data_IF_778553394595
#
_entry.id   IF_778553394595
#
_cell.length_a   1.000
_cell.length_b   1.000
_cell.length_c   1.000
_cell.angle_alpha   90.00
_cell.angle_beta   90.00
_cell.angle_gamma   90.00
#
_symmetry.space_group_name_H-M   'P 1'
#
loop_
_entity.id
_entity.type
_entity.pdbx_description
1 polymer ?
#
# COMPACT_ATOMS: atom_id res chain seq x y z
N UNK A 1 7.96 65.16 36.02
CA UNK A 1 7.19 63.89 35.72
C UNK A 1 6.01 64.39 35.02
N UNK A 2 6.25 64.08 33.52
CA UNK A 2 5.35 64.67 32.47
C UNK A 2 5.21 62.67 31.56
N UNK A 3 4.51 61.99 32.02
CA UNK A 3 3.99 60.30 31.21
C UNK A 3 3.29 61.15 29.99
N UNK A 4 4.03 60.53 29.45
CA UNK A 4 3.93 60.75 27.83
C UNK A 4 2.86 59.37 27.54
N UNK A 5 1.23 59.33 27.56
CA UNK A 5 0.72 58.15 26.85
C UNK A 5 0.49 58.36 25.53
N UNK A 6 1.51 57.02 25.28
CA UNK A 6 1.26 56.73 23.60
C UNK A 6 0.78 55.70 23.05
N UNK A 7 -0.30 56.11 22.51
CA UNK A 7 -0.15 55.73 21.22
C UNK A 7 -0.85 54.14 21.12
N UNK A 8 -1.15 53.78 21.94
CA UNK A 8 -1.34 51.59 21.39
C UNK A 8 -3.03 51.49 21.08
N UNK A 9 -3.46 52.21 20.82
CA UNK A 9 -5.21 51.87 20.53
C UNK A 9 -5.09 52.07 19.11
N UNK A 10 -4.31 52.44 18.34
CA UNK A 10 -3.98 52.80 16.98
C UNK A 10 -3.74 51.66 16.42
N UNK A 11 -3.09 50.61 16.79
CA UNK A 11 -2.58 49.25 15.96
C UNK A 11 -3.49 48.14 16.04
N UNK A 12 -4.38 48.48 17.14
CA UNK A 12 -5.36 47.22 17.11
C UNK A 12 -6.29 47.89 16.27
N UNK A 13 -6.54 48.63 16.00
CA UNK A 13 -8.06 49.31 14.96
C UNK A 13 -7.17 48.91 13.76
N UNK A 14 -6.01 49.00 13.39
CA UNK A 14 -5.48 49.11 12.07
C UNK A 14 -5.23 47.56 11.65
N UNK A 15 -4.75 46.82 12.59
CA UNK A 15 -5.00 45.29 12.23
C UNK A 15 -6.09 44.80 12.05
N UNK A 16 -7.36 45.14 12.90
CA UNK A 16 -8.82 44.76 13.03
C UNK A 16 -9.44 45.07 11.22
N UNK A 17 -9.15 46.54 10.87
CA UNK A 17 -9.55 47.27 9.66
C UNK A 17 -8.65 46.30 8.66
N UNK A 18 -7.35 45.79 8.77
CA UNK A 18 -6.50 45.03 7.36
C UNK A 18 -7.37 44.19 7.11
N UNK A 19 -7.93 42.99 8.32
CA UNK A 19 -8.64 41.55 8.48
C UNK A 19 -9.98 41.98 7.86
N UNK A 20 -10.29 43.23 7.91
CA UNK A 20 -11.80 43.45 7.77
C UNK A 20 -11.85 43.81 5.83
N UNK A 21 -10.53 44.39 5.65
CA UNK A 21 -10.13 44.73 3.88
C UNK A 21 -9.84 43.46 3.64
N UNK A 22 -8.78 42.96 3.88
CA UNK A 22 -8.42 41.77 3.59
C UNK A 22 -9.59 40.65 3.38
N UNK A 23 -10.30 40.12 3.89
CA UNK A 23 -11.97 39.59 4.36
C UNK A 23 -12.41 39.82 3.25
N UNK A 24 -12.85 41.17 3.08
CA UNK A 24 -14.05 41.59 1.86
C UNK A 24 -12.62 41.52 0.72
N UNK A 25 -11.81 42.20 0.43
CA UNK A 25 -10.91 41.43 -1.09
C UNK A 25 -11.42 40.17 -1.22
N UNK A 26 -11.00 39.39 -0.08
CA UNK A 26 -10.86 37.70 -0.50
C UNK A 26 -12.39 37.57 -0.88
N UNK A 27 -13.75 37.74 -0.34
CA UNK A 27 -14.90 37.59 -0.12
C UNK A 27 -15.31 38.08 -1.93
N UNK A 28 -14.84 39.06 -2.17
CA UNK A 28 -15.17 39.74 -3.73
C UNK A 28 -14.82 38.59 -4.44
N UNK A 29 -13.32 38.21 -4.34
CA UNK A 29 -12.75 37.46 -5.24
C UNK A 29 -13.57 36.30 -5.15
N UNK A 30 -13.94 35.30 -4.29
CA UNK A 30 -14.62 34.51 -4.14
C UNK A 30 -16.26 34.37 -4.61
N UNK A 31 -16.37 35.42 -4.52
CA UNK A 31 -18.21 35.56 -5.31
C UNK A 31 -17.54 36.00 -6.55
N UNK A 32 -16.58 36.65 -7.11
CA UNK A 32 -16.51 36.46 -8.95
C UNK A 32 -15.83 35.18 -8.93
N UNK A 33 -15.33 34.47 -8.26
CA UNK A 33 -15.10 32.78 -8.51
C UNK A 33 -16.14 32.41 -9.40
N UNK A 34 -17.09 32.23 -7.96
CA UNK A 34 -18.20 31.33 -8.07
C UNK A 34 -19.11 31.66 -9.33
N UNK A 35 -19.34 32.76 -9.50
CA UNK A 35 -19.92 33.04 -10.90
C UNK A 35 -19.30 32.88 -12.12
N UNK A 36 -18.21 32.94 -12.13
CA UNK A 36 -16.97 32.48 -13.51
C UNK A 36 -16.59 31.28 -13.54
N UNK A 37 -16.57 30.88 -12.49
CA UNK A 37 -15.89 29.21 -12.28
C UNK A 37 -16.62 27.85 -13.47
N UNK A 38 -17.75 28.13 -14.25
CA UNK A 38 -17.71 27.29 -14.95
C UNK A 38 -17.96 27.97 -15.97
N UNK A 39 -17.55 29.48 -16.50
CA UNK A 39 -17.32 29.69 -17.92
C UNK A 39 -15.49 29.53 -17.99
N UNK A 40 -14.82 29.34 -16.82
CA UNK A 40 -13.20 29.14 -16.47
C UNK A 40 -13.10 27.60 -16.81
N UNK A 41 -13.54 26.97 -15.97
CA UNK A 41 -14.38 25.20 -16.91
C UNK A 41 -14.57 24.85 -18.04
N UNK A 42 -15.26 25.82 -18.69
CA UNK A 42 -15.60 25.41 -20.41
C UNK A 42 -14.44 25.39 -21.20
N UNK A 43 -13.88 26.48 -20.72
CA UNK A 43 -12.68 27.35 -21.89
C UNK A 43 -11.68 26.13 -21.26
N UNK A 44 -11.16 25.82 -20.20
CA UNK A 44 -10.27 25.38 -19.38
C UNK A 44 -10.36 23.67 -20.24
N UNK A 45 -11.42 22.57 -20.69
CA UNK A 45 -11.75 22.10 -20.86
C UNK A 45 -11.15 21.88 -22.17
N UNK A 46 -11.23 22.08 -23.26
CA UNK A 46 -10.38 21.91 -24.24
C UNK A 46 -9.25 22.20 -24.71
N UNK A 47 -8.17 22.95 -23.87
CA UNK A 47 -6.68 23.24 -23.27
C UNK A 47 -6.94 21.73 -22.95
N UNK A 48 -7.18 20.87 -21.92
CA UNK A 48 -7.07 19.84 -21.14
C UNK A 48 -7.36 18.64 -21.58
N UNK A 49 -8.22 19.09 -22.83
CA UNK A 49 -8.43 18.04 -23.60
C UNK A 49 -7.38 17.41 -24.58
N UNK A 50 -7.39 18.53 -25.07
CA UNK A 50 -5.86 18.45 -26.18
C UNK A 50 -4.44 17.88 -25.66
N UNK A 51 -4.30 18.06 -24.86
CA UNK A 51 -3.43 17.35 -23.23
C UNK A 51 -3.43 16.23 -23.27
N UNK A 52 -4.85 15.96 -22.85
CA UNK A 52 -5.64 14.35 -22.43
C UNK A 52 -5.40 13.19 -23.16
N UNK A 53 -5.69 14.07 -24.77
CA UNK A 53 -6.18 13.12 -25.67
C UNK A 53 -4.64 11.91 -26.42
N UNK A 54 -3.92 13.09 -25.93
CA UNK A 54 -2.24 12.24 -25.65
C UNK A 54 -1.72 11.22 -25.20
N UNK A 55 -2.67 11.15 -24.09
CA UNK A 55 -1.77 9.93 -23.04
C UNK A 55 -2.71 8.70 -23.66
N UNK A 56 -2.89 7.54 -24.63
CA UNK A 56 -3.21 6.84 -24.10
C UNK A 56 -3.10 5.65 -23.43
N UNK A 57 -3.83 5.03 -22.61
CA UNK A 57 -3.23 3.93 -21.85
C UNK A 57 -2.44 2.54 -22.19
N UNK A 58 -1.30 2.94 -21.58
CA UNK A 58 -0.49 1.86 -22.06
C UNK A 58 -0.84 0.48 -21.16
N UNK A 59 -1.19 -0.80 -22.17
CA UNK A 59 -1.84 -1.76 -21.60
C UNK A 59 -0.79 -2.62 -21.15
N UNK A 60 0.25 -2.38 -21.65
CA UNK A 60 1.69 -3.56 -21.92
C UNK A 60 2.84 -2.22 -22.22
N UNK A 61 3.95 -2.70 -21.41
CA UNK A 61 4.77 -2.05 -21.51
C UNK A 61 5.92 -1.91 -23.10
N UNK A 62 6.14 -0.71 -23.12
CA UNK A 62 6.86 -0.61 -24.54
C UNK A 62 7.84 -1.42 -24.84
N UNK A 63 7.80 -2.40 -26.10
CA UNK A 63 8.92 -3.28 -25.90
C UNK A 63 10.20 -2.98 -25.95
N UNK A 64 10.87 -1.76 -26.71
CA UNK A 64 12.43 -0.88 -26.07
C UNK A 64 12.37 -0.34 -24.65
N UNK A 65 11.55 -0.67 -24.20
CA UNK A 65 11.25 -0.23 -22.60
C UNK A 65 11.49 -1.42 -21.80
N UNK A 66 11.18 -2.72 -22.37
CA UNK A 66 11.45 -3.72 -21.64
C UNK A 66 12.54 -4.23 -21.65
N UNK A 67 13.20 -4.29 -23.46
CA UNK A 67 14.30 -4.49 -23.68
C UNK A 67 15.59 -4.10 -22.99
N UNK A 68 15.26 -2.81 -22.55
CA UNK A 68 16.70 -1.72 -21.65
C UNK A 68 16.58 -2.44 -20.33
N UNK A 69 15.30 -3.11 -19.93
CA UNK A 69 14.75 -3.07 -18.66
C UNK A 69 15.94 -4.55 -18.27
N UNK A 70 15.57 -5.70 -19.26
CA UNK A 70 16.37 -6.66 -19.10
C UNK A 70 17.94 -7.09 -19.61
N UNK A 71 17.94 -6.03 -20.29
CA UNK A 71 19.75 -5.15 -20.18
C UNK A 71 20.21 -4.90 -19.27
N UNK A 72 19.74 -4.37 -18.12
CA UNK A 72 19.99 -3.64 -16.94
C UNK A 72 20.27 -4.62 -15.82
N UNK A 73 18.71 -5.41 -16.23
CA UNK A 73 18.64 -6.52 -15.48
C UNK A 73 19.98 -8.00 -15.44
N UNK A 74 20.41 -8.11 -16.51
CA UNK A 74 21.18 -8.92 -16.79
C UNK A 74 22.42 -8.52 -15.92
N UNK A 75 22.56 -6.88 -16.57
CA UNK A 75 24.23 -6.91 -15.86
C UNK A 75 24.26 -6.66 -14.30
N UNK A 76 22.47 -6.39 -13.59
CA UNK A 76 22.67 -6.61 -11.95
C UNK A 76 23.24 -7.90 -11.29
N UNK A 77 22.44 -8.68 -12.28
CA UNK A 77 22.83 -10.58 -12.19
C UNK A 77 23.76 -10.77 -12.31
N UNK A 78 24.94 -10.29 -13.08
CA UNK A 78 26.31 -10.97 -13.12
C UNK A 78 26.91 -10.28 -12.06
N UNK A 79 26.40 -8.56 -11.43
CA UNK A 79 26.84 -8.33 -10.72
C UNK A 79 26.84 -8.31 -9.02
N UNK A 80 25.52 -9.02 -8.69
CA UNK A 80 24.83 -9.82 -7.66
C UNK A 80 25.89 -10.88 -7.41
N UNK A 81 25.97 -11.82 -8.66
CA UNK A 81 26.43 -13.16 -8.76
C UNK A 81 28.18 -12.88 -8.43
N UNK A 82 28.83 -11.78 -8.84
CA UNK A 82 30.40 -11.86 -8.50
C UNK A 82 30.37 -11.18 -6.98
N UNK A 83 29.19 -10.51 -6.57
CA UNK A 83 29.10 -10.05 -5.12
C UNK A 83 29.23 -11.19 -3.96
N UNK A 84 28.33 -11.70 -4.76
CA UNK A 84 28.01 -13.22 -3.84
C UNK A 84 29.50 -14.19 -3.56
N UNK A 85 29.73 -14.52 -4.93
CA UNK A 85 31.37 -14.96 -5.10
C UNK A 85 32.53 -14.46 -4.06
N UNK A 86 32.29 -13.14 -4.01
CA UNK A 86 33.55 -12.46 -3.17
C UNK A 86 33.15 -12.78 -1.46
N UNK A 87 31.92 -12.87 -1.15
CA UNK A 87 31.52 -13.80 -0.28
C UNK A 87 31.96 -15.28 0.30
N UNK A 88 31.61 -15.85 -0.72
CA UNK A 88 32.31 -17.45 -0.78
C UNK A 88 33.73 -17.61 -0.92
N UNK A 89 34.54 -16.88 -1.85
CA UNK A 89 35.79 -16.78 -1.49
C UNK A 89 36.63 -16.27 -0.17
N UNK A 90 35.73 -15.44 0.70
CA UNK A 90 35.99 -15.06 1.93
C UNK A 90 35.76 -16.20 2.56
N UNK A 91 34.92 -16.61 2.72
CA UNK A 91 34.22 -17.92 3.42
C UNK A 91 35.21 -19.23 3.42
N UNK A 92 35.13 -19.14 2.27
CA UNK A 92 36.48 -20.51 2.27
C UNK A 92 37.57 -20.27 2.93
N UNK A 93 38.08 -19.68 2.81
CA UNK A 93 39.82 -18.57 3.16
C UNK A 93 39.59 -18.37 4.67
N UNK A 94 38.98 -18.59 5.21
CA UNK A 94 38.47 -18.05 6.84
C UNK A 94 38.63 -16.65 7.33
N UNK A 95 37.99 -15.88 6.32
CA UNK A 95 38.66 -14.19 6.39
C UNK A 95 37.81 -13.98 7.51
N UNK A 96 38.59 -13.51 8.58
CA UNK A 96 37.54 -12.60 9.89
C UNK A 96 37.14 -11.12 9.43
N UNK A 97 35.69 -11.00 9.50
CA UNK A 97 35.07 -9.75 9.23
C UNK A 97 34.99 -8.71 10.35
N UNK A 98 35.54 -7.34 10.03
CA UNK A 98 35.49 -6.82 11.00
C UNK A 98 34.06 -6.16 11.12
N UNK A 99 33.77 -5.38 11.98
CA UNK A 99 32.20 -4.72 12.65
C UNK A 99 31.50 -3.60 10.88
N UNK A 100 32.03 -3.57 10.08
CA UNK A 100 32.26 -2.27 9.52
C UNK A 100 32.08 -3.27 8.09
N UNK A 101 31.24 -4.67 8.00
CA UNK A 101 31.42 -5.82 6.97
C UNK A 101 32.32 -5.72 6.06
N UNK A 102 33.69 -5.04 6.22
CA UNK A 102 35.17 -5.20 5.26
C UNK A 102 35.57 -6.24 5.96
N UNK A 103 36.40 -7.32 4.91
CA UNK A 103 37.26 -8.01 5.33
C UNK A 103 38.46 -7.85 6.06
N UNK A 104 39.80 -8.54 7.20
CA UNK A 104 40.52 -8.31 7.53
C UNK A 104 41.64 -7.24 6.61
N UNK A 105 42.38 -6.62 6.93
CA UNK A 105 43.64 -6.26 5.65
C UNK A 105 44.67 -6.46 6.09
N UNK A 106 44.97 -7.41 7.06
CA UNK A 106 45.98 -8.42 6.97
C UNK A 106 46.64 -8.95 6.25
N UNK A 107 45.55 -9.55 5.06
CA UNK A 107 46.20 -10.33 4.15
C UNK A 107 45.74 -9.57 2.69
N UNK A 108 46.76 -10.09 1.82
CA UNK A 108 46.13 -9.90 0.64
C UNK A 108 45.06 -10.03 -0.16
N UNK A 109 44.19 -11.04 0.02
CA UNK A 109 43.08 -11.56 -0.24
C UNK A 109 42.17 -10.52 0.37
N UNK A 110 41.95 -10.12 1.92
CA UNK A 110 40.93 -9.64 2.11
C UNK A 110 41.00 -8.13 1.76
N UNK A 111 42.28 -7.81 1.53
CA UNK A 111 42.26 -6.06 0.91
C UNK A 111 41.98 -6.32 -0.36
N UNK A 112 42.30 -7.39 -1.42
CA UNK A 112 41.34 -7.41 -2.85
C UNK A 112 40.29 -7.36 -2.81
N UNK A 113 39.66 -8.13 -2.17
CA UNK A 113 37.69 -8.75 -2.21
C UNK A 113 37.46 -7.19 -1.41
N UNK A 114 38.21 -6.58 -0.36
CA UNK A 114 37.28 -5.15 -0.08
C UNK A 114 37.65 -4.12 -1.14
N UNK A 115 38.60 -4.18 -1.95
CA UNK A 115 38.56 -3.14 -2.99
C UNK A 115 37.68 -3.71 -4.32
N UNK A 116 37.36 -4.83 -4.21
CA UNK A 116 36.84 -5.17 -5.32
C UNK A 116 34.99 -4.87 -5.21
N UNK A 117 34.78 -5.13 -3.31
CA UNK A 117 33.66 -4.65 -2.79
C UNK A 117 33.15 -3.15 -3.54
N UNK A 118 34.09 -2.25 -2.69
CA UNK A 118 33.98 -0.73 -3.02
C UNK A 118 33.65 -0.30 -4.19
N UNK A 119 34.28 -0.85 -5.32
CA UNK A 119 33.97 -1.14 -6.79
C UNK A 119 32.54 -1.48 -7.10
N UNK A 120 32.09 -2.34 -6.69
CA UNK A 120 31.10 -3.11 -7.18
C UNK A 120 29.57 -2.37 -6.32
N UNK A 121 29.17 -2.37 -5.01
CA UNK A 121 28.88 -1.62 -4.24
C UNK A 121 27.63 -0.46 -4.77
N UNK A 122 28.30 0.85 -5.25
CA UNK A 122 27.97 1.58 -6.13
C UNK A 122 27.52 1.64 -7.24
N UNK A 123 27.61 0.38 -7.93
CA UNK A 123 27.20 0.25 -9.64
C UNK A 123 26.22 -0.79 -9.15
N UNK A 124 26.14 -1.52 -8.68
CA UNK A 124 24.70 -2.58 -7.81
C UNK A 124 23.93 -1.40 -7.81
N UNK A 125 24.07 -0.48 -6.84
CA UNK A 125 22.85 0.73 -6.37
C UNK A 125 22.26 1.68 -7.20
N UNK A 126 23.27 1.66 -7.99
CA UNK A 126 22.54 2.41 -9.47
C UNK A 126 21.95 1.92 -10.46
N UNK A 127 22.05 0.66 -10.87
CA UNK A 127 21.50 -0.40 -11.63
C UNK A 127 20.13 -0.61 -10.91
N UNK A 128 20.15 -1.24 -9.62
CA UNK A 128 18.70 -1.59 -8.98
C UNK A 128 17.78 -0.38 -9.23
N UNK A 129 18.68 0.54 -8.41
CA UNK A 129 17.71 2.31 -8.57
C UNK A 129 17.33 2.35 -10.17
N UNK A 130 17.92 2.37 -11.30
CA UNK A 130 17.72 2.41 -12.91
C UNK A 130 16.58 1.00 -13.17
N UNK A 131 16.72 0.50 -12.89
CA UNK A 131 15.67 -0.74 -13.10
C UNK A 131 14.45 -0.58 -11.77
N UNK A 132 14.36 0.11 -10.56
CA UNK A 132 13.00 0.37 -10.04
C UNK A 132 12.48 1.42 -10.61
N UNK A 133 13.12 2.23 -10.90
CA UNK A 133 12.41 3.39 -12.11
C UNK A 133 11.88 2.90 -13.25
N UNK A 134 12.28 2.57 -14.18
CA UNK A 134 11.79 1.56 -15.19
C UNK A 134 10.14 0.89 -14.71
N UNK A 135 10.76 -0.48 -13.89
CA UNK A 135 9.31 -0.82 -13.10
C UNK A 135 8.01 -0.16 -13.09
N UNK A 136 8.65 1.57 -12.00
CA UNK A 136 7.49 1.84 -11.70
C UNK A 136 6.96 3.33 -12.58
N UNK A 137 7.24 3.33 -13.51
CA UNK A 137 7.04 4.58 -14.50
C UNK A 137 5.89 4.26 -15.08
N UNK A 138 5.42 2.99 -15.56
CA UNK A 138 4.06 2.48 -15.79
C UNK A 138 3.13 2.73 -15.30
N UNK A 139 3.10 2.25 -14.08
CA UNK A 139 2.17 2.76 -12.08
C UNK A 139 2.42 4.35 -12.64
N UNK A 140 3.07 4.73 -12.27
CA UNK A 140 3.13 6.32 -12.30
C UNK A 140 2.17 6.89 -13.41
N UNK A 141 2.50 6.28 -14.85
CA UNK A 141 1.92 6.90 -15.72
C UNK A 141 0.41 6.33 -15.77
N UNK A 142 0.00 5.13 -14.99
CA UNK A 142 -1.66 5.13 -14.96
C UNK A 142 -2.25 5.97 -14.47
N UNK A 143 -1.66 5.70 -12.96
CA UNK A 143 -2.50 6.46 -12.33
C UNK A 143 -2.43 8.42 -12.61
N UNK A 144 -1.31 8.75 -13.66
CA UNK A 144 -1.64 10.27 -14.11
C UNK A 144 -2.40 9.92 -15.70
N UNK A 145 -3.16 9.17 -15.91
CA UNK A 145 -3.96 8.86 -16.45
C UNK A 145 -5.54 8.59 -15.62
N UNK A 146 -5.58 8.31 -14.94
CA UNK A 146 -6.66 7.81 -13.72
C UNK A 146 -7.19 9.25 -13.59
N UNK A 147 -6.14 9.98 -13.32
CA UNK A 147 -6.68 11.55 -12.64
C UNK A 147 -7.41 12.19 -14.07
N UNK A 148 -6.57 11.94 -15.13
CA UNK A 148 -6.91 12.99 -15.84
C UNK A 148 -8.65 12.44 -16.71
N UNK A 149 -8.49 10.62 -16.56
CA UNK A 149 -10.09 10.48 -17.23
C UNK A 149 -10.79 10.79 -16.11
N UNK A 150 -10.53 10.97 -14.95
CA UNK A 150 -12.22 11.09 -13.57
C UNK A 150 -11.41 13.05 -13.41
N UNK A 151 -11.24 13.57 -13.62
CA UNK A 151 -10.84 14.84 -14.40
C UNK A 151 -11.79 14.92 -15.44
N UNK A 152 -11.41 14.71 -16.50
CA UNK A 152 -12.55 15.23 -17.93
C UNK A 152 -14.06 14.57 -17.76
N UNK A 153 -14.44 13.63 -16.83
CA UNK A 153 -15.40 12.89 -16.81
C UNK A 153 -16.32 13.69 -15.45
N UNK A 154 -15.85 14.08 -14.63
CA UNK A 154 -16.32 14.82 -13.52
C UNK A 154 -16.70 16.41 -14.02
N UNK A 155 -15.46 16.90 -14.72
CA UNK A 155 -15.60 18.36 -15.24
C UNK A 155 -17.29 18.08 -16.58
N UNK A 156 -16.92 17.61 -16.80
CA UNK A 156 -18.35 17.57 -18.24
C UNK A 156 -19.91 17.25 -17.25
N UNK A 157 -19.80 16.28 -16.45
CA UNK A 157 -20.66 15.62 -15.21
C UNK A 157 -21.10 17.71 -14.63
N UNK A 158 -19.96 18.29 -13.97
CA UNK A 158 -20.07 19.30 -13.03
C UNK A 158 -20.66 20.73 -14.16
N UNK A 159 -20.18 20.92 -15.41
CA UNK A 159 -20.87 21.70 -16.25
C UNK A 159 -22.38 21.49 -16.51
N UNK A 160 -22.94 20.00 -16.52
CA UNK A 160 -24.36 19.93 -16.82
C UNK A 160 -25.04 19.86 -15.47
N UNK A 161 -24.27 19.48 -14.51
CA UNK A 161 -25.22 19.97 -12.82
C UNK A 161 -25.62 21.64 -12.82
N UNK A 162 -24.70 22.10 -13.55
CA UNK A 162 -24.40 23.39 -13.04
C UNK A 162 -25.11 24.41 -14.05
N UNK A 163 -25.55 23.63 -15.27
CA UNK A 163 -26.45 24.08 -16.29
C UNK A 163 -28.11 24.16 -15.73
N UNK A 164 -28.57 23.30 -15.25
CA UNK A 164 -29.62 22.16 -14.54
C UNK A 164 -30.07 23.37 -13.58
N UNK A 165 -28.83 23.45 -12.54
CA UNK A 165 -29.24 24.18 -11.14
C UNK A 165 -29.27 25.39 -11.40
N UNK A 166 -28.77 26.24 -12.70
CA UNK A 166 -28.54 27.48 -12.95
C UNK A 166 -30.14 27.75 -13.72
N UNK A 167 -30.46 26.99 -14.62
CA UNK A 167 -31.64 26.82 -15.20
C UNK A 167 -33.24 26.72 -13.79
N UNK A 168 -33.01 25.36 -13.32
CA UNK A 168 -33.44 25.68 -11.74
C UNK A 168 -33.51 26.75 -10.78
N UNK A 169 -32.49 27.20 -10.61
CA UNK A 169 -32.67 28.48 -9.77
C UNK A 169 -33.26 29.62 -10.39
N UNK A 170 -32.91 29.90 -11.75
CA UNK A 170 -33.23 31.26 -12.29
C UNK A 170 -35.03 30.82 -12.68
N UNK A 171 -35.47 29.88 -12.79
CA UNK A 171 -37.16 30.00 -12.81
C UNK A 171 -37.27 29.98 -11.39
N UNK A 172 -36.63 29.59 -9.98
CA UNK A 172 -36.70 29.92 -9.12
C UNK A 172 -36.51 31.26 -8.40
N UNK A 173 -36.11 31.92 -8.88
CA UNK A 173 -35.17 33.34 -8.41
C UNK A 173 -35.89 34.39 -9.16
N UNK A 174 -37.28 34.43 -9.66
CA UNK A 174 -37.83 35.47 -10.13
C UNK A 174 -38.56 36.02 -8.91
N UNK A 175 -38.39 35.73 -7.85
CA UNK A 175 -39.36 36.21 -6.30
C UNK A 175 -37.95 37.09 -5.36
N UNK A 176 -38.34 36.14 -4.22
CA UNK A 176 -37.93 36.95 -2.93
C UNK A 176 -36.13 37.11 -2.83
N UNK A 177 -35.46 36.91 -4.20
CA UNK A 177 -33.46 36.45 -4.36
C UNK A 177 -32.71 37.99 -4.84
N UNK A 178 -33.68 38.62 -5.27
CA UNK A 178 -33.28 40.07 -5.84
C UNK A 178 -32.33 40.81 -4.84
N UNK A 179 -32.35 40.88 -3.85
CA UNK A 179 -31.88 40.72 -2.96
C UNK A 179 -30.66 40.73 -2.69
N UNK A 180 -30.14 39.60 -2.86
CA UNK A 180 -28.83 38.69 -3.13
C UNK A 180 -28.24 38.52 -4.51
N UNK A 181 -29.46 39.04 -5.51
CA UNK A 181 -28.84 39.46 -6.63
C UNK A 181 -27.94 40.72 -6.90
N UNK A 182 -28.68 41.40 -6.14
CA UNK A 182 -28.36 43.51 -6.19
C UNK A 182 -26.85 43.47 -6.00
N UNK A 183 -27.10 42.70 -4.39
CA UNK A 183 -25.28 42.53 -3.25
C UNK A 183 -24.88 41.87 -4.12
N UNK A 184 -24.70 40.58 -4.72
CA UNK A 184 -23.54 40.00 -5.57
C UNK A 184 -23.04 40.92 -6.79
N UNK A 185 -24.35 41.51 -7.63
CA UNK A 185 -23.95 42.40 -9.06
C UNK A 185 -23.29 43.61 -8.66
N UNK A 186 -23.48 43.74 -7.17
CA UNK A 186 -22.45 45.07 -6.60
C UNK A 186 -20.77 44.70 -6.19
N UNK A 187 -20.26 43.42 -6.27
CA UNK A 187 -19.29 42.90 -5.93
C UNK A 187 -18.54 42.41 -7.34
N UNK A 188 -19.34 42.08 -8.02
CA UNK A 188 -18.50 41.56 -9.00
C UNK A 188 -17.72 42.69 -9.96
N UNK A 189 -16.38 41.86 -10.37
CA UNK A 189 -15.31 42.77 -10.99
C UNK A 189 -15.73 43.38 -12.56
N UNK A 190 -16.59 42.32 -12.93
CA UNK A 190 -16.76 42.53 -14.83
C UNK A 190 -18.42 42.38 -14.68
N UNK A 191 -18.68 43.97 -14.72
CA UNK A 191 -20.64 44.02 -14.60
C UNK A 191 -20.86 44.03 -16.20
N UNK A 192 -21.37 43.63 -16.98
CA UNK A 192 -22.15 43.11 -17.91
C UNK A 192 -23.64 44.20 -17.65
N UNK A 193 -23.46 45.68 -18.87
CA UNK A 193 -24.89 46.68 -18.21
C UNK A 193 -26.03 45.98 -18.14
N UNK A 194 -25.98 45.00 -19.21
CA UNK A 194 -27.21 44.50 -19.52
C UNK A 194 -28.06 43.22 -18.88
N UNK A 195 -27.08 42.60 -17.83
CA UNK A 195 -27.64 41.49 -16.96
C UNK A 195 -28.64 41.75 -15.33
N UNK A 196 -29.59 40.83 -15.76
CA UNK A 196 -30.02 41.44 -14.62
C UNK A 196 -29.67 40.60 -13.46
N UNK A 197 -29.95 41.69 -12.11
CA UNK A 197 -29.83 41.00 -10.93
C UNK A 197 -30.14 39.27 -10.27
N UNK A 198 -31.70 39.11 -10.75
CA UNK A 198 -31.53 37.75 -10.41
C UNK A 198 -30.59 36.28 -11.38
N UNK A 199 -29.96 37.05 -12.22
CA UNK A 199 -28.97 36.17 -13.41
C UNK A 199 -27.53 35.84 -12.31
N UNK A 200 -27.32 37.19 -11.57
CA UNK A 200 -26.15 36.91 -10.79
C UNK A 200 -26.02 36.25 -9.84
N UNK A 201 -27.16 36.17 -9.34
CA UNK A 201 -27.98 35.49 -7.39
C UNK A 201 -27.84 34.25 -8.19
N UNK A 202 -28.86 33.58 -9.15
CA UNK A 202 -28.90 32.06 -9.72
C UNK A 202 -27.19 31.47 -9.86
N UNK A 203 -26.66 32.36 -10.63
CA UNK A 203 -25.26 32.25 -10.89
C UNK A 203 -24.40 31.13 -9.92
N UNK A 204 -24.41 32.72 -8.58
CA UNK A 204 -23.86 32.63 -7.49
C UNK A 204 -24.00 31.17 -6.57
N UNK A 205 -25.42 30.59 -6.23
CA UNK A 205 -25.98 29.67 -5.91
C UNK A 205 -25.68 28.75 -6.69
N UNK A 206 -25.96 28.55 -8.01
CA UNK A 206 -25.76 27.06 -8.91
C UNK A 206 -23.74 26.85 -8.76
N UNK A 207 -23.21 27.87 -9.15
CA UNK A 207 -21.75 28.29 -8.65
C UNK A 207 -21.24 27.34 -7.55
N UNK A 208 -21.69 27.85 -6.60
CA UNK A 208 -21.19 27.36 -5.00
C UNK A 208 -21.61 25.88 -4.92
N UNK A 209 -23.13 25.62 -5.54
CA UNK A 209 -23.28 23.92 -5.45
C UNK A 209 -22.79 23.37 -6.44
N UNK A 210 -22.76 23.97 -7.16
CA UNK A 210 -21.43 23.03 -8.49
C UNK A 210 -20.10 22.66 -7.96
N UNK A 211 -19.52 23.42 -7.32
CA UNK A 211 -18.47 23.18 -6.93
C UNK A 211 -18.28 21.86 -5.99
N UNK A 212 -19.01 22.37 -5.11
CA UNK A 212 -18.92 20.90 -3.87
C UNK A 212 -19.15 19.82 -4.62
N UNK A 213 -20.04 19.99 -5.70
CA UNK A 213 -20.61 18.11 -6.52
C UNK A 213 -19.43 17.84 -7.01
N UNK A 214 -18.58 18.87 -7.72
CA UNK A 214 -17.60 18.08 -8.29
C UNK A 214 -16.38 17.93 -7.66
N UNK A 215 -16.08 18.34 -6.64
CA UNK A 215 -15.18 17.99 -5.27
C UNK A 215 -15.68 16.29 -4.92
N UNK A 216 -16.78 15.83 -4.90
CA UNK A 216 -17.59 14.26 -4.15
C UNK A 216 -17.57 13.69 -5.92
N UNK A 217 -17.83 14.76 -7.14
CA UNK A 217 -17.70 13.99 -8.47
C UNK A 217 -16.54 13.20 -8.43
N UNK A 218 -15.59 14.01 -8.17
CA UNK A 218 -14.04 14.10 -8.81
C UNK A 218 -13.35 12.37 -7.81
N UNK A 219 -13.84 12.46 -6.43
CA UNK A 219 -13.76 10.89 -5.50
C UNK A 219 -14.05 10.12 -5.80
N UNK A 220 -15.66 10.13 -6.25
CA UNK A 220 -16.20 9.19 -6.49
C UNK A 220 -16.11 8.06 -8.17
N UNK A 221 -15.37 9.34 -9.22
CA UNK A 221 -15.11 8.70 -10.34
C UNK A 221 -13.87 8.33 -10.17
N UNK A 222 -12.52 9.00 -9.14
CA UNK A 222 -11.33 8.30 -9.29
C UNK A 222 -11.44 7.18 -8.43
N UNK A 223 -12.25 6.79 -7.46
CA UNK A 223 -12.59 5.71 -6.65
C UNK A 223 -13.10 4.23 -7.80
N UNK A 224 -14.27 4.99 -8.50
CA UNK A 224 -15.07 4.11 -9.54
C UNK A 224 -13.96 3.50 -10.66
N UNK A 225 -13.04 4.52 -11.19
CA UNK A 225 -12.19 3.63 -12.53
C UNK A 225 -11.07 3.33 -11.65
N UNK A 226 -10.49 3.13 -10.42
CA UNK A 226 -9.56 2.54 -9.78
C UNK A 226 -10.57 0.81 -9.44
N UNK A 227 -10.85 1.12 -9.24
CA UNK A 227 -12.31 -0.12 -8.98
C UNK A 227 -12.40 -1.47 -9.85
N UNK A 228 -12.91 0.04 -11.40
CA UNK A 228 -13.31 -1.11 -12.47
C UNK A 228 -11.86 -1.60 -12.50
N UNK A 229 -10.42 -1.00 -12.61
CA UNK A 229 -9.53 -1.44 -13.53
C UNK A 229 -8.23 -2.01 -12.17
N UNK A 230 -8.86 -2.47 -11.15
CA UNK A 230 -7.86 -3.21 -10.28
C UNK A 230 -7.25 -4.19 -10.51
N UNK A 231 -7.92 -4.72 -11.73
CA UNK A 231 -6.58 -5.99 -12.60
C UNK A 231 -5.30 -5.16 -12.95
N UNK A 232 -5.74 -4.03 -13.73
CA UNK A 232 -4.31 -3.36 -14.02
C UNK A 232 -3.63 -2.83 -13.25
N UNK A 233 -4.24 -1.81 -12.07
CA UNK A 233 -3.64 -1.51 -10.58
C UNK A 233 -2.59 -2.40 -10.19
N UNK A 234 -3.50 -3.54 -10.07
CA UNK A 234 -2.20 -5.08 -9.50
C UNK A 234 -1.30 -5.41 -10.01
N UNK A 235 -1.57 -5.61 -11.57
CA UNK A 235 -0.50 -6.21 -12.85
C UNK A 235 0.74 -5.20 -12.57
N UNK A 236 0.20 -3.61 -12.69
CA UNK A 236 1.82 -2.48 -12.38
C UNK A 236 2.18 -2.29 -11.12
N UNK A 237 1.39 -2.50 -10.27
CA UNK A 237 1.71 -2.75 -8.79
C UNK A 237 2.92 -3.89 -8.86
N UNK A 238 2.23 -5.20 -8.86
CA UNK A 238 3.30 -6.40 -8.78
C UNK A 238 4.51 -5.93 -9.45
N UNK A 239 4.75 -5.99 -11.06
CA UNK A 239 5.66 -5.18 -11.60
C UNK A 239 6.68 -4.35 -11.41
N UNK A 240 5.84 -3.29 -10.38
CA UNK A 240 7.20 -2.15 -9.60
C UNK A 240 7.53 -2.54 -8.68
N UNK A 241 6.70 -3.43 -7.53
CA UNK A 241 7.67 -3.95 -6.38
C UNK A 241 8.70 -5.32 -6.73
N UNK A 242 8.56 -6.12 -7.86
CA UNK A 242 9.27 -7.03 -8.46
C UNK A 242 10.56 -6.79 -8.23
N UNK A 243 11.32 -6.72 -7.14
CA UNK A 243 12.99 -6.93 -7.06
C UNK A 243 13.14 -7.92 -7.68
N UNK A 244 14.35 -8.15 -8.13
CA UNK A 244 15.39 -8.96 -8.41
C UNK A 244 15.70 -9.63 -7.49
N UNK A 245 15.19 -10.70 -6.56
CA UNK A 245 16.01 -10.79 -5.20
C UNK A 245 17.12 -11.60 -6.05
N UNK A 246 18.48 -11.24 -5.44
CA UNK A 246 19.37 -12.13 -5.52
C UNK A 246 19.51 -13.68 -5.39
N UNK A 247 18.94 -14.16 -6.31
CA UNK A 247 19.36 -15.82 -6.21
C UNK A 247 18.45 -16.23 -4.64
N UNK A 248 17.76 -16.11 -4.62
CA UNK A 248 16.70 -16.51 -3.26
C UNK A 248 16.41 -18.14 -3.94
N UNK A 249 16.25 -18.66 -5.16
CA UNK A 249 15.63 -19.62 -5.88
C UNK A 249 17.22 -20.80 -5.72
N UNK A 250 18.45 -20.69 -5.80
CA UNK A 250 19.56 -20.85 -6.05
C UNK A 250 20.36 -21.92 -4.31
N UNK A 251 20.28 -21.34 -3.43
CA UNK A 251 21.09 -21.51 -2.51
C UNK A 251 20.12 -21.60 -1.14
N UNK A 252 18.85 -22.01 -1.38
CA UNK A 252 18.07 -22.20 -0.29
C UNK A 252 18.01 -23.73 0.11
N UNK A 253 18.68 -24.53 -0.74
CA UNK A 253 18.95 -26.30 -0.41
C UNK A 253 19.52 -26.69 0.85
N UNK A 254 20.75 -25.92 1.28
CA UNK A 254 20.89 -26.64 2.48
C UNK A 254 21.74 -26.09 3.93
N UNK A 255 21.11 -24.76 3.94
CA UNK A 255 21.35 -23.97 5.03
C UNK A 255 20.14 -23.52 5.65
N UNK A 256 18.88 -23.50 5.55
CA UNK A 256 17.69 -23.38 6.27
C UNK A 256 16.90 -24.07 7.12
N UNK A 257 17.63 -25.44 6.81
CA UNK A 257 16.22 -26.54 7.14
C UNK A 257 16.25 -26.89 8.81
N UNK A 258 17.91 -26.12 9.66
CA UNK A 258 17.86 -25.99 10.91
C UNK A 258 16.77 -25.20 11.91
N UNK A 259 17.42 -24.35 11.63
CA UNK A 259 16.39 -23.27 12.77
C UNK A 259 15.08 -22.77 12.47
N UNK A 260 14.28 -23.58 11.16
CA UNK A 260 12.71 -22.98 11.32
C UNK A 260 12.22 -24.75 11.24
N UNK A 261 13.21 -25.66 11.42
CA UNK A 261 12.67 -26.66 12.06
C UNK A 261 12.24 -26.92 13.44
N UNK A 262 13.06 -26.12 14.81
CA UNK A 262 13.45 -26.30 15.61
C UNK A 262 12.22 -25.70 16.80
N UNK A 263 11.81 -24.18 15.73
CA UNK A 263 11.16 -23.41 15.95
C UNK A 263 9.44 -23.79 15.97
N UNK A 264 9.24 -24.83 14.47
CA UNK A 264 7.94 -25.27 14.14
C UNK A 264 7.59 -26.24 14.73
N UNK A 265 8.53 -26.96 15.28
CA UNK A 265 8.57 -28.50 15.73
C UNK A 265 8.21 -28.10 17.87
N UNK A 266 9.00 -26.76 18.08
CA UNK A 266 8.53 -26.43 19.45
C UNK A 266 7.29 -26.13 19.58
N UNK A 267 6.75 -25.09 18.67
CA UNK A 267 5.10 -25.05 18.31
C UNK A 267 4.28 -26.38 17.91
N UNK A 268 4.57 -27.04 17.35
CA UNK A 268 3.83 -28.38 17.43
C UNK A 268 4.12 -29.29 18.30
N UNK A 269 4.95 -29.25 18.94
CA UNK A 269 5.38 -29.98 20.34
C UNK A 269 4.05 -29.50 21.28
N UNK A 270 4.48 -28.34 21.51
CA UNK A 270 3.00 -27.47 22.01
C UNK A 270 1.94 -27.89 22.08
N UNK A 271 1.33 -27.66 20.95
CA UNK A 271 -0.11 -27.99 20.37
C UNK A 271 -0.69 -29.02 20.31
N UNK A 272 0.51 -30.37 20.38
CA UNK A 272 0.04 -31.87 20.62
C UNK A 272 -0.16 -32.58 22.06
N UNK A 273 0.06 -31.11 23.07
CA UNK A 273 0.61 -32.26 24.14
C UNK A 273 -1.17 -31.80 24.93
N UNK A 274 -1.55 -30.52 24.15
CA UNK A 274 -3.37 -30.24 24.38
C UNK A 274 -4.07 -30.93 24.14
N UNK A 275 -3.95 -31.87 23.28
CA UNK A 275 -4.82 -32.23 22.58
C UNK A 275 -5.41 -33.49 23.57
N UNK A 276 -7.05 -33.39 23.72
CA UNK A 276 -8.25 -34.14 24.60
C UNK A 276 -7.33 -35.87 23.97
N UNK A 277 -8.11 -36.90 25.02
CA UNK A 277 -7.39 -38.05 24.86
C UNK A 277 -8.21 -38.90 23.72
N UNK A 278 -9.67 -38.75 23.63
CA UNK A 278 -10.00 -39.45 22.55
C UNK A 278 -10.42 -38.79 21.23
N UNK A 279 -8.85 -37.77 21.16
CA UNK A 279 -8.38 -37.61 19.78
C UNK A 279 -7.12 -38.66 19.69
N UNK A 280 -6.32 -38.17 20.84
CA UNK A 280 -4.78 -39.26 20.54
C UNK A 280 -5.45 -40.48 20.09
N UNK A 281 -6.43 -41.16 20.95
CA UNK A 281 -6.53 -42.39 20.50
C UNK A 281 -7.89 -42.54 19.51
N UNK A 282 -8.20 -41.73 18.83
CA UNK A 282 -8.92 -41.86 17.32
C UNK A 282 -10.07 -42.47 17.83
N UNK A 283 -10.97 -42.51 19.13
CA UNK A 283 -12.22 -42.82 19.56
C UNK A 283 -13.42 -41.56 19.67
N UNK A 284 -14.38 -42.34 20.31
CA UNK A 284 -15.51 -41.36 19.99
C UNK A 284 -14.71 -40.97 22.46
N UNK A 285 -15.41 -39.52 21.77
CA UNK A 285 -15.45 -39.37 23.75
C UNK A 285 -16.34 -40.08 24.43
N UNK A 286 -17.03 -40.55 23.84
CA UNK A 286 -18.66 -41.12 24.21
C UNK A 286 -18.07 -43.34 24.34
N UNK A 287 -16.84 -43.28 23.91
CA UNK A 287 -15.87 -44.49 23.92
C UNK A 287 -16.26 -45.54 25.10
N UNK A 288 -16.52 -46.28 25.01
CA UNK A 288 -16.49 -47.67 26.50
C UNK A 288 -15.13 -48.10 26.48
N UNK A 289 -14.76 -48.78 27.64
CA UNK A 289 -13.59 -49.20 28.46
C UNK A 289 -12.48 -50.05 27.34
N UNK A 290 -13.78 -50.82 26.90
CA UNK A 290 -13.34 -51.88 25.61
C UNK A 290 -12.91 -51.53 24.62
N UNK A 291 -13.48 -50.56 24.09
CA UNK A 291 -13.11 -49.89 22.66
C UNK A 291 -11.89 -48.78 23.03
N UNK A 292 -11.77 -48.36 24.36
CA UNK A 292 -10.05 -47.65 24.19
C UNK A 292 -9.32 -48.38 24.36
N UNK A 293 -9.21 -49.31 25.16
CA UNK A 293 -8.43 -50.56 25.13
C UNK A 293 -7.69 -51.29 24.06
N UNK A 294 -9.07 -51.07 23.01
CA UNK A 294 -8.43 -52.23 21.66
C UNK A 294 -7.56 -50.67 20.83
N UNK A 295 -8.04 -49.89 20.69
CA UNK A 295 -7.74 -48.45 19.99
C UNK A 295 -6.18 -48.71 20.51
N UNK A 296 -5.66 -48.49 21.45
CA UNK A 296 -4.92 -48.32 22.34
C UNK A 296 -4.08 -49.26 21.96
N UNK A 297 -4.28 -50.52 21.74
CA UNK A 297 -3.13 -51.78 21.86
C UNK A 297 -3.15 -51.77 19.89
N UNK A 298 -4.24 -51.39 18.99
CA UNK A 298 -3.60 -50.96 17.52
C UNK A 298 -2.66 -50.00 17.31
N UNK A 299 -2.67 -49.08 18.49
CA UNK A 299 -1.64 -47.81 17.93
C UNK A 299 -0.32 -48.17 18.92
N UNK A 300 -0.23 -48.88 20.01
CA UNK A 300 0.18 -49.35 20.61
C UNK A 300 1.65 -50.00 19.35
N UNK A 301 1.15 -51.13 19.05
CA UNK A 301 1.49 -51.98 18.05
C UNK A 301 2.56 -51.56 16.72
N UNK A 302 1.93 -50.28 16.64
CA UNK A 302 2.39 -49.18 15.41
C UNK A 302 3.83 -48.56 15.85
N UNK A 303 3.64 -48.47 16.92
CA UNK A 303 4.61 -47.12 17.43
C UNK A 303 5.51 -47.64 18.64
N UNK A 304 5.96 -48.97 18.70
CA UNK A 304 6.14 -49.36 20.07
C UNK A 304 8.06 -49.41 19.39
N UNK A 305 8.59 -49.02 20.55
CA UNK A 305 10.28 -48.59 20.33
C UNK A 305 10.88 -49.67 20.30
N UNK A 306 10.69 -51.21 20.83
CA UNK A 306 11.27 -52.29 20.19
C UNK A 306 11.33 -52.94 18.99
N UNK A 307 10.21 -52.34 17.77
CA UNK A 307 9.68 -52.31 16.47
C UNK A 307 10.75 -51.35 15.23
N UNK A 308 10.76 -50.38 16.32
CA UNK A 308 11.67 -49.04 15.37
C UNK A 308 13.03 -49.02 15.78
N UNK A 309 13.46 -50.18 17.05
CA UNK A 309 15.21 -50.21 17.50
C UNK A 309 16.16 -50.54 16.54
N UNK A 310 15.79 -50.89 15.20
CA UNK A 310 16.49 -51.19 14.04
C UNK A 310 16.39 -49.93 13.02
N UNK A 311 15.74 -49.05 13.09
CA UNK A 311 15.62 -48.26 12.78
C UNK A 311 16.61 -46.73 13.48
N UNK A 312 17.02 -45.55 12.53
CA UNK A 312 17.79 -44.49 12.52
C UNK A 312 17.38 -43.83 13.80
N UNK A 313 18.25 -43.04 14.53
CA UNK A 313 18.07 -42.13 15.99
C UNK A 313 16.88 -41.37 16.03
N UNK A 314 16.10 -40.78 14.86
CA UNK A 314 15.01 -39.99 15.06
C UNK A 314 13.72 -40.49 15.26
N UNK A 315 13.49 -41.28 14.48
CA UNK A 315 12.56 -42.28 14.71
C UNK A 315 11.94 -43.39 15.73
N UNK A 316 13.53 -43.82 16.79
CA UNK A 316 13.70 -44.22 17.92
C UNK A 316 12.68 -42.90 18.74
N UNK A 317 13.21 -41.86 18.61
CA UNK A 317 12.80 -40.96 19.76
C UNK A 317 10.63 -40.29 19.07
N UNK A 318 10.62 -40.67 17.97
CA UNK A 318 9.64 -40.14 17.41
C UNK A 318 8.34 -40.71 18.22
N UNK A 319 8.94 -42.58 18.05
CA UNK A 319 8.17 -43.60 18.97
C UNK A 319 7.88 -43.67 20.00
N UNK A 320 9.46 -42.80 21.02
CA UNK A 320 9.14 -42.98 22.02
C UNK A 320 7.96 -41.96 22.78
N UNK A 321 8.19 -40.80 22.06
CA UNK A 321 7.35 -39.56 22.28
C UNK A 321 5.93 -39.75 22.11
N UNK A 322 6.00 -41.01 20.89
CA UNK A 322 4.24 -41.34 20.56
C UNK A 322 3.98 -42.14 21.73
N UNK A 323 4.93 -42.88 22.26
CA UNK A 323 4.42 -44.13 23.08
C UNK A 323 3.69 -43.63 24.47
N UNK A 324 4.73 -42.59 24.91
CA UNK A 324 4.18 -41.89 25.90
C UNK A 324 3.45 -41.07 25.94
N UNK A 325 2.64 -40.13 24.65
CA UNK A 325 1.31 -39.96 24.36
C UNK A 325 0.32 -40.46 24.56
N UNK A 326 0.27 -42.08 23.89
CA UNK A 326 -0.79 -43.47 23.80
C UNK A 326 -0.95 -43.55 25.35
N UNK A 327 0.12 -43.19 26.01
CA UNK A 327 0.15 -43.78 27.85
C UNK A 327 -0.52 -42.88 28.53
N UNK A 328 -0.48 -41.45 28.61
CA UNK A 328 -1.21 -40.69 29.18
C UNK A 328 -2.45 -40.43 28.65
N UNK A 329 -2.92 -40.17 27.16
CA UNK A 329 -4.16 -40.58 26.56
C UNK A 329 -4.98 -42.17 27.46
N UNK A 330 -4.55 -42.71 27.44
CA UNK A 330 -5.37 -44.31 27.76
C UNK A 330 -5.48 -43.81 29.46
N UNK A 331 -4.34 -43.54 29.87
CA UNK A 331 -4.36 -43.13 31.65
C UNK A 331 -5.57 -42.60 31.74
N UNK A 332 -5.54 -41.08 31.24
CA UNK A 332 -6.81 -40.25 31.03
C UNK A 332 -8.18 -40.61 31.07
N UNK A 333 -7.92 -41.35 30.04
CA UNK A 333 -9.44 -41.86 29.26
C UNK A 333 -10.05 -42.83 30.38
N UNK A 334 -9.07 -43.50 31.21
CA UNK A 334 -9.63 -44.80 32.35
C UNK A 334 -10.15 -43.86 33.50
N UNK A 335 -9.22 -42.70 33.72
CA UNK A 335 -9.79 -42.30 35.13
C UNK A 335 -11.17 -41.13 34.45
N UNK A 336 -11.43 -40.66 33.72
CA UNK A 336 -12.68 -40.48 33.57
C UNK A 336 -13.75 -41.40 32.92
N UNK A 337 -13.56 -42.42 32.64
CA UNK A 337 -14.54 -43.69 32.98
C UNK A 337 -14.62 -43.96 34.54
N UNK A 338 -13.60 -44.36 35.12
CA UNK A 338 -14.01 -44.65 36.47
C UNK A 338 -14.15 -43.65 37.68
N UNK A 339 -14.26 -41.78 36.84
CA UNK A 339 -14.96 -40.67 37.79
C UNK A 339 -16.41 -40.63 37.71
N UNK A 340 -17.17 -41.07 36.90
CA UNK A 340 -18.58 -41.35 36.79
C UNK A 340 -19.50 -41.97 37.67
N UNK A 341 -20.19 -41.69 38.61
CA UNK A 341 -20.59 -42.44 39.49
C UNK A 341 -22.34 -42.87 38.90
#
# INVERSE_FOLDING_TARGET
MARRSKNQDGGITFVFFAIVVVGIVVLTILLTAAVYMPVLLLVGLPIYQIKASSRRMVNEPDEPTLARLGAIERELAAYLGRWHQIKHEADVADLAVNVDGTFHRGTRLGKQLNAEKEQLGPRIDELEMAAAELRAAPLISFHKWVEVNAMRSAVLRTLLVYAVLLAGFYFVVAGPWKDLGSFTAGHVIFRTRDISDAIYGSAMLSGASSAAILFFMLRSRKASILAARSDVHQCWSDFAEFTVDPILEYQHADENVGDRTERSERERKSTVDDRAWHEILGVSSRASTSEINAAYRAKMMKNHPDKVAELDDEFRELAESRAKLLNRARAEALRARTGTP
#
